data_IF_879557955235
#
_entry.id   IF_879557955235
#
_cell.length_a   1.000
_cell.length_b   1.000
_cell.length_c   1.000
_cell.angle_alpha   90.00
_cell.angle_beta   90.00
_cell.angle_gamma   90.00
#
_symmetry.space_group_name_H-M   'P 1'
#
loop_
_entity.id
_entity.type
_entity.pdbx_description
1 polymer ?
#
# COMPACT_ATOMS: atom_id res chain seq x y z
N UNK A 1 17.16 3.83 -16.88
CA UNK A 1 16.69 2.64 -17.07
C UNK A 1 15.95 2.30 -15.51
N UNK A 2 13.98 2.13 -15.94
CA UNK A 2 13.61 1.64 -14.52
C UNK A 2 13.87 0.24 -14.05
N UNK A 3 14.85 -0.31 -13.81
CA UNK A 3 14.99 -1.32 -12.69
C UNK A 3 13.50 -1.59 -12.44
N UNK A 4 12.90 -2.83 -12.73
CA UNK A 4 11.96 -2.86 -11.78
C UNK A 4 12.53 -3.85 -10.85
N UNK A 5 12.05 -3.05 -9.78
CA UNK A 5 12.50 -3.64 -7.98
C UNK A 5 11.17 -4.57 -8.19
N UNK A 6 11.94 -6.30 -8.01
CA UNK A 6 10.89 -7.33 -7.87
C UNK A 6 11.20 -7.28 -5.73
N UNK A 7 11.68 -7.00 -5.93
CA UNK A 7 11.98 -6.99 -3.67
C UNK A 7 11.39 -5.58 -3.54
N UNK A 8 10.45 -5.88 -2.45
CA UNK A 8 9.97 -4.84 -1.64
C UNK A 8 10.59 -5.01 0.09
N UNK A 9 11.38 -4.28 0.92
CA UNK A 9 11.61 -4.29 2.04
C UNK A 9 10.35 -4.04 3.33
N UNK A 10 10.21 -5.17 4.23
CA UNK A 10 8.56 -4.30 4.83
C UNK A 10 9.36 -3.48 5.78
N UNK A 11 8.77 -2.08 5.51
CA UNK A 11 9.31 -1.52 6.97
C UNK A 11 7.97 -1.45 8.08
N UNK A 12 8.04 -2.03 8.71
CA UNK A 12 7.61 -2.33 10.02
C UNK A 12 8.50 -1.63 10.93
N UNK A 13 8.53 -0.57 10.92
CA UNK A 13 9.11 0.52 12.13
C UNK A 13 8.15 1.49 13.07
N UNK A 14 8.29 1.37 14.30
CA UNK A 14 7.18 1.99 15.27
C UNK A 14 7.36 3.54 14.89
N UNK A 15 8.64 3.90 14.24
CA UNK A 15 9.04 5.21 13.89
C UNK A 15 9.54 5.82 12.95
N UNK A 16 9.45 6.93 12.79
CA UNK A 16 10.53 7.51 11.37
C UNK A 16 12.09 7.52 11.08
N UNK A 17 12.40 7.24 12.16
CA UNK A 17 14.13 7.42 12.92
C UNK A 17 14.73 6.48 12.52
N UNK A 18 14.06 5.30 12.92
CA UNK A 18 14.25 3.96 13.04
C UNK A 18 14.33 3.64 11.90
N UNK A 19 13.43 4.06 10.84
CA UNK A 19 13.14 3.68 9.27
C UNK A 19 13.96 4.42 8.30
N UNK A 20 14.59 5.52 8.77
CA UNK A 20 15.70 6.55 8.49
C UNK A 20 16.84 5.82 8.44
N UNK A 21 17.42 5.29 9.72
CA UNK A 21 18.44 4.87 9.76
C UNK A 21 18.66 3.27 9.11
N UNK A 22 18.08 2.54 9.48
CA UNK A 22 17.62 1.90 8.13
C UNK A 22 17.83 1.61 6.84
N UNK A 23 17.91 2.63 6.46
CA UNK A 23 17.81 3.14 5.06
C UNK A 23 18.98 3.23 5.05
N UNK A 24 20.03 3.81 5.59
CA UNK A 24 20.90 3.67 5.31
C UNK A 24 21.90 2.37 4.91
N UNK A 25 21.38 1.18 5.28
CA UNK A 25 21.93 -0.07 4.88
C UNK A 25 21.67 -0.51 3.92
N UNK A 26 20.94 0.19 3.18
CA UNK A 26 20.27 -0.50 1.91
C UNK A 26 20.33 0.18 0.63
N UNK A 27 20.14 -0.61 -0.33
CA UNK A 27 20.57 0.23 -1.87
C UNK A 27 19.15 0.36 -2.48
N UNK A 28 18.41 1.52 -2.87
CA UNK A 28 17.46 1.28 -3.96
C UNK A 28 17.52 1.05 -5.01
N UNK A 29 18.24 1.06 -6.00
CA UNK A 29 18.61 0.14 -7.12
C UNK A 29 18.08 -0.99 -6.99
N UNK A 30 18.66 -1.70 -5.54
CA UNK A 30 18.03 -3.21 -5.74
C UNK A 30 16.84 -3.39 -5.22
N UNK A 31 16.12 -2.62 -3.93
CA UNK A 31 14.86 -3.18 -3.42
C UNK A 31 13.90 -1.36 -3.62
N UNK A 32 12.31 -1.57 -3.31
CA UNK A 32 11.81 -0.77 -2.96
C UNK A 32 11.58 -0.92 -1.38
N UNK A 33 10.81 -0.13 -0.86
CA UNK A 33 10.35 -0.04 0.72
C UNK A 33 8.96 -0.17 0.48
N UNK A 34 8.65 -1.10 1.19
CA UNK A 34 6.83 -0.87 1.95
C UNK A 34 6.90 -0.40 2.86
N UNK A 35 5.61 0.64 2.73
CA UNK A 35 5.43 1.55 4.07
C UNK A 35 3.82 1.22 4.10
N UNK A 36 3.79 0.38 5.53
CA UNK A 36 2.58 0.11 6.18
C UNK A 36 1.82 1.18 7.07
N UNK A 37 0.86 0.76 7.70
CA UNK A 37 -0.05 1.47 8.22
C UNK A 37 0.50 2.10 9.76
N UNK A 38 1.62 1.09 10.58
CA UNK A 38 2.14 1.57 11.90
C UNK A 38 3.26 2.81 11.50
N UNK A 39 4.03 2.71 10.28
CA UNK A 39 5.02 4.06 9.98
C UNK A 39 4.54 5.01 9.04
N UNK A 40 3.51 4.50 8.83
CA UNK A 40 2.87 5.79 7.98
C UNK A 40 2.10 6.66 8.86
N UNK A 41 1.45 5.98 9.99
CA UNK A 41 0.06 6.55 11.19
C UNK A 41 1.16 7.29 11.71
N UNK A 42 2.54 6.81 12.45
CA UNK A 42 3.96 7.73 12.91
C UNK A 42 4.28 8.43 12.18
N UNK A 43 4.52 8.65 10.95
CA UNK A 43 5.10 9.43 10.03
C UNK A 43 4.23 10.19 8.93
N UNK A 44 3.16 9.94 8.63
CA UNK A 44 2.36 10.60 8.24
C UNK A 44 3.05 10.73 6.10
N UNK A 45 3.00 11.44 5.36
CA UNK A 45 3.07 11.80 3.96
C UNK A 45 4.49 12.20 4.36
N UNK A 46 4.97 12.75 5.32
CA UNK A 46 6.57 12.77 5.34
C UNK A 46 7.33 11.70 5.41
N UNK A 47 7.52 10.59 5.30
CA UNK A 47 8.25 9.66 5.78
C UNK A 47 8.09 9.17 4.42
N UNK A 48 7.09 8.84 3.46
CA UNK A 48 6.95 8.74 2.15
C UNK A 48 8.18 9.69 1.25
N UNK A 49 7.87 10.77 1.41
CA UNK A 49 8.88 12.11 0.41
C UNK A 49 10.32 11.54 1.06
N UNK A 50 10.62 11.88 2.53
CA UNK A 50 11.87 11.26 2.51
C UNK A 50 12.75 10.15 1.81
N UNK A 51 12.07 8.62 2.12
CA UNK A 51 12.24 7.57 0.96
C UNK A 51 12.60 8.16 -0.43
N UNK A 52 11.51 8.66 -0.74
CA UNK A 52 11.75 8.79 -2.10
C UNK A 52 12.56 9.85 -2.50
N UNK A 53 12.57 10.51 -1.83
CA UNK A 53 14.35 11.86 -2.15
C UNK A 53 15.43 11.06 -1.67
N UNK A 54 15.65 9.65 -1.43
CA UNK A 54 16.62 8.76 -1.14
C UNK A 54 16.62 7.71 -2.29
N UNK A 55 15.77 8.22 -3.49
CA UNK A 55 16.05 7.13 -4.54
C UNK A 55 14.73 6.01 -4.59
N UNK A 56 14.28 5.69 -3.08
CA UNK A 56 13.60 4.21 -3.10
C UNK A 56 12.04 4.62 -3.85
N UNK A 57 11.66 3.18 -4.58
CA UNK A 57 10.08 2.96 -4.70
C UNK A 57 9.20 2.92 -3.68
N UNK A 58 8.41 3.79 -3.36
CA UNK A 58 7.40 3.05 -2.09
C UNK A 58 6.17 2.60 -2.39
N UNK A 59 6.13 1.40 -2.09
CA UNK A 59 4.80 0.88 -1.78
C UNK A 59 3.97 1.13 -0.87
N UNK A 60 2.72 1.86 -0.85
CA UNK A 60 2.07 2.50 0.27
C UNK A 60 1.10 1.56 0.78
N UNK A 61 1.06 0.60 1.72
CA UNK A 61 0.41 -0.79 2.14
C UNK A 61 -0.48 -0.16 3.22
N UNK A 62 -1.78 0.52 2.65
CA UNK A 62 -2.65 0.90 3.78
C UNK A 62 -3.62 0.52 3.84
N UNK A 63 -4.20 -0.33 2.74
CA UNK A 63 -5.38 -1.60 2.31
C UNK A 63 -6.66 -0.29 2.35
N UNK A 64 -7.08 0.26 1.74
CA UNK A 64 -8.07 1.34 1.89
C UNK A 64 -9.42 0.28 1.61
N UNK A 65 -10.24 0.48 2.85
CA UNK A 65 -11.74 0.29 2.92
C UNK A 65 -12.53 0.94 3.56
N UNK A 66 -13.11 1.88 2.59
CA UNK A 66 -14.55 2.60 3.29
C UNK A 66 -15.46 2.70 1.81
N UNK A 67 -16.26 3.66 1.57
CA UNK A 67 -17.52 4.18 0.98
C UNK A 67 -16.72 4.78 0.01
N UNK A 68 -17.33 3.84 -1.26
CA UNK A 68 -16.71 4.26 -2.20
C UNK A 68 -15.77 6.11 -2.78
N UNK A 69 -16.35 6.90 -2.66
CA UNK A 69 -16.17 8.33 -2.56
C UNK A 69 -14.95 8.67 -2.10
N UNK A 70 -14.68 7.63 -0.40
CA UNK A 70 -13.84 8.53 0.24
C UNK A 70 -12.30 7.34 0.29
N UNK A 71 -12.35 6.15 -0.57
CA UNK A 71 -11.77 5.58 -1.21
C UNK A 71 -11.22 5.99 -2.21
N UNK A 72 -11.61 6.75 -3.14
CA UNK A 72 -11.69 7.81 -4.29
C UNK A 72 -10.46 8.63 -4.40
N UNK A 73 -11.27 9.64 -2.89
CA UNK A 73 -10.45 10.21 -2.26
C UNK A 73 -9.00 10.50 -2.18
N UNK A 74 -8.69 8.87 -0.97
CA UNK A 74 -7.73 8.20 -0.27
C UNK A 74 -6.66 7.77 -1.76
N UNK A 75 -7.24 7.24 -2.34
CA UNK A 75 -6.26 6.43 -3.17
C UNK A 75 -5.85 7.79 -4.28
N UNK A 76 -6.71 8.86 -4.63
CA UNK A 76 -5.83 10.35 -5.95
C UNK A 76 -5.17 10.77 -4.50
N UNK A 77 -5.29 11.10 -3.04
CA UNK A 77 -3.97 11.96 -2.76
C UNK A 77 -3.11 11.04 -2.25
N UNK A 78 -3.09 9.60 -2.08
CA UNK A 78 -1.98 8.87 -2.20
C UNK A 78 -0.83 8.59 -3.37
N UNK A 79 -1.46 8.65 -4.37
CA UNK A 79 -1.26 8.83 -5.65
C UNK A 79 -0.28 10.16 -5.90
N UNK A 80 -0.75 11.06 -5.47
CA UNK A 80 -0.31 12.47 -5.52
C UNK A 80 0.67 12.41 -4.89
N UNK A 81 1.09 12.05 -4.36
CA UNK A 81 2.66 11.34 -3.37
C UNK A 81 3.55 11.04 -4.33
N UNK A 82 2.79 10.45 -5.36
CA UNK A 82 3.85 9.79 -5.80
C UNK A 82 4.75 9.01 -6.28
N UNK A 83 3.85 7.39 -5.13
CA UNK A 83 3.87 6.17 -4.73
C UNK A 83 4.30 5.49 -5.73
N UNK A 84 4.91 4.19 -5.49
CA UNK A 84 5.12 3.44 -7.36
C UNK A 84 3.82 2.37 -7.15
N UNK A 85 2.96 1.73 -5.79
CA UNK A 85 2.11 1.37 -6.02
C UNK A 85 1.65 1.76 -4.58
N UNK A 86 0.44 1.50 -4.20
CA UNK A 86 -1.18 1.60 -3.39
C UNK A 86 -1.74 0.46 -3.35
N UNK A 87 -3.05 -0.01 -2.11
CA UNK A 87 -4.09 -0.80 -2.32
C UNK A 87 -4.90 -0.77 -1.78
N UNK A 88 -5.97 -1.42 -1.92
CA UNK A 88 -7.20 -1.31 -1.79
C UNK A 88 -7.68 -2.90 -0.91
N UNK A 89 -8.82 -3.03 -0.15
CA UNK A 89 -9.22 -4.53 0.10
C UNK A 89 -10.30 -4.69 -1.18
N UNK A 90 -9.62 -5.93 -1.72
CA UNK A 90 -11.00 -6.21 -2.66
C UNK A 90 -12.46 -6.84 -2.44
N UNK A 91 -12.29 -6.96 -0.81
CA UNK A 91 -13.97 -7.45 -0.46
C UNK A 91 -14.88 -6.04 -0.49
N UNK A 92 -14.04 -5.25 -1.15
CA UNK A 92 -14.99 -3.41 -0.59
C UNK A 92 -16.24 -3.41 -1.90
N UNK A 93 -16.04 -4.73 -2.76
CA UNK A 93 -16.82 -4.88 -3.76
C UNK A 93 -16.65 -3.74 -5.10
N UNK A 94 -17.44 -4.05 -5.73
CA UNK A 94 -17.23 -3.56 -7.42
C UNK A 94 -17.04 -2.01 -7.51
N UNK A 95 -18.04 -1.26 -6.75
CA UNK A 95 -18.69 0.49 -6.64
C UNK A 95 -17.24 0.98 -6.31
N UNK A 96 -16.37 0.28 -4.95
CA UNK A 96 -15.32 0.75 -4.21
C UNK A 96 -14.35 0.55 -4.93
N UNK A 97 -14.03 -0.33 -6.00
CA UNK A 97 -12.54 -0.92 -6.81
C UNK A 97 -12.80 0.09 -8.26
N UNK A 98 -13.92 0.32 -8.05
CA UNK A 98 -14.31 1.38 -9.47
C UNK A 98 -13.79 2.54 -9.37
N UNK A 99 -14.12 3.35 -7.85
CA UNK A 99 -14.08 4.02 -7.10
C UNK A 99 -12.69 4.68 -7.14
N UNK A 100 -12.15 3.45 -6.42
CA UNK A 100 -10.40 3.31 -6.21
C UNK A 100 -9.59 3.80 -7.67
N UNK A 101 -10.32 2.79 -8.59
CA UNK A 101 -9.59 3.05 -9.89
C UNK A 101 -9.47 4.60 -10.90
N UNK A 102 -10.74 4.94 -10.40
CA UNK A 102 -11.50 6.57 -11.12
C UNK A 102 -10.24 7.44 -10.00
N UNK A 103 -9.90 7.00 -8.90
CA UNK A 103 -9.19 7.75 -8.00
C UNK A 103 -7.32 7.97 -8.33
N UNK A 104 -6.98 6.91 -8.69
CA UNK A 104 -5.79 6.71 -9.50
C UNK A 104 -5.56 7.36 -10.73
N UNK A 105 -6.96 7.67 -11.65
CA UNK A 105 -6.94 7.77 -13.12
C UNK A 105 -6.68 9.63 -13.03
N UNK A 106 -7.24 9.88 -11.91
CA UNK A 106 -7.30 11.69 -11.48
C UNK A 106 -6.16 12.00 -11.18
N UNK A 107 -5.26 11.53 -11.12
CA UNK A 107 -3.89 12.03 -10.68
C UNK A 107 -3.03 12.15 -11.60
N UNK A 108 -2.06 13.01 -11.69
CA UNK A 108 -1.16 12.88 -12.28
C UNK A 108 0.01 11.76 -12.92
N UNK A 109 0.03 10.79 -11.57
CA UNK A 109 0.78 10.09 -11.66
C UNK A 109 0.17 8.32 -11.70
N UNK A 110 0.80 7.80 -12.22
CA UNK A 110 0.56 6.11 -12.74
C UNK A 110 0.98 5.17 -11.52
N UNK A 111 0.42 4.78 -10.14
CA UNK A 111 1.01 4.24 -9.62
C UNK A 111 0.05 2.80 -9.42
N UNK A 112 0.94 1.66 -9.30
CA UNK A 112 0.20 0.75 -9.42
C UNK A 112 -1.16 0.29 -8.57
N UNK A 113 -1.99 0.18 -9.11
CA UNK A 113 -3.27 0.00 -7.75
C UNK A 113 -3.68 -1.77 -7.56
N UNK A 114 -3.36 -2.34 -6.49
CA UNK A 114 -3.72 -4.09 -6.74
C UNK A 114 -4.71 -4.19 -5.46
N UNK A 115 -5.68 -5.07 -5.62
CA UNK A 115 -6.27 -5.65 -4.33
C UNK A 115 -5.45 -6.59 -3.68
N UNK A 116 -6.34 -6.42 -2.28
CA UNK A 116 -5.90 -7.45 -1.22
C UNK A 116 -7.11 -8.10 -0.85
N UNK A 117 -6.68 -9.61 -1.08
CA UNK A 117 -7.67 -10.72 -1.15
C UNK A 117 -8.15 -10.96 0.52
N UNK A 118 -8.01 -12.06 0.88
CA UNK A 118 -7.30 -12.70 2.58
C UNK A 118 -6.55 -12.60 2.49
N UNK A 119 -6.14 -11.63 3.52
CA UNK A 119 -5.50 -11.43 4.97
C UNK A 119 -4.37 -12.87 4.92
N UNK A 120 -3.09 -12.67 5.02
CA UNK A 120 -2.36 -14.01 4.94
C UNK A 120 -2.60 -14.22 6.99
N UNK A 121 -2.52 -13.69 7.55
CA UNK A 121 -2.98 -14.11 8.90
C UNK A 121 -4.43 -14.83 9.04
N UNK A 122 -5.34 -14.73 8.36
CA UNK A 122 -6.49 -15.56 8.24
C UNK A 122 -6.39 -16.93 8.22
N UNK A 123 -7.85 -18.10 8.85
CA UNK A 123 -7.68 -19.30 8.42
C UNK A 123 -9.20 -19.59 8.20
N UNK A 124 -9.48 -20.35 8.22
CA UNK A 124 -11.11 -20.85 7.57
C UNK A 124 -12.18 -21.02 8.64
N UNK A 125 -11.98 -20.37 9.77
CA UNK A 125 -12.58 -19.93 10.75
C UNK A 125 -12.52 -18.53 11.04
N UNK A 126 -11.76 -17.93 10.87
CA UNK A 126 -11.84 -16.49 10.18
C UNK A 126 -12.74 -16.03 9.10
N UNK A 127 -12.43 -16.54 8.65
CA UNK A 127 -13.62 -16.35 6.93
C UNK A 127 -14.72 -17.04 7.29
N UNK A 128 -15.25 -18.11 7.99
CA UNK A 128 -16.73 -18.32 8.80
C UNK A 128 -17.31 -17.39 9.57
N UNK A 129 -16.24 -16.80 10.23
CA UNK A 129 -16.82 -15.48 11.19
C UNK A 129 -17.07 -14.26 10.69
N UNK A 130 -16.81 -14.38 9.44
CA UNK A 130 -17.02 -12.78 8.15
C UNK A 130 -17.77 -13.58 6.97
N UNK A 131 -18.51 -14.59 7.47
CA UNK A 131 -19.52 -15.18 6.91
C UNK A 131 -19.34 -15.54 5.01
N UNK A 132 -18.15 -16.05 4.70
CA UNK A 132 -17.44 -16.80 4.06
C UNK A 132 -17.24 -17.75 4.36
N UNK A 133 -18.16 -19.00 3.66
CA UNK A 133 -18.10 -19.95 3.48
C UNK A 133 -17.65 -21.52 2.70
N UNK A 134 -16.21 -20.21 2.28
CA UNK A 134 -15.44 -21.47 1.50
C UNK A 134 -13.96 -21.68 1.63
N UNK A 135 -13.64 -22.63 1.16
CA UNK A 135 -12.43 -22.75 2.05
C UNK A 135 -11.00 -22.01 1.08
N UNK A 136 -9.81 -21.32 2.27
CA UNK A 136 -8.91 -20.94 1.30
C UNK A 136 -8.03 -21.25 -0.08
N UNK A 137 -8.43 -22.69 0.15
CA UNK A 137 -7.88 -23.46 -0.97
C UNK A 137 -8.91 -24.40 -2.14
N UNK A 138 -10.28 -23.83 -2.21
CA UNK A 138 -11.11 -24.63 -2.76
C UNK A 138 -11.69 -23.68 -3.62
#
# INVERSE_FOLDING_TARGET
>A
MLTSSKLFVAYDFSNPSKAKEFSKKINPEQCGIKVGKELFTSGGPAIVEWLQSKGFKVFLDLKFHDIPTTVKRACYVASELGVWMLNVHAMGGNDMLSAAKEGVDQSNQNPYLIGVTVLTSMNNDNLNEIGINHSMLG
#
